data_IF_396419665005
#
_entry.id   IF_396419665005
#
_cell.length_a   1.000
_cell.length_b   1.000
_cell.length_c   1.000
_cell.angle_alpha   90.00
_cell.angle_beta   90.00
_cell.angle_gamma   90.00
#
_symmetry.space_group_name_H-M   'P 1'
#
loop_
_entity.id
_entity.type
_entity.pdbx_description
1 polymer ?
#
# COMPACT_ATOMS: atom_id res chain seq x y z
N UNK A 1 19.51 -23.85 -46.43
CA UNK A 1 19.44 -25.03 -45.17
C UNK A 1 19.55 -24.84 -43.87
N UNK A 2 19.39 -24.81 -43.18
CA UNK A 2 19.51 -25.55 -41.73
C UNK A 2 20.12 -24.30 -40.76
N UNK A 3 19.08 -23.67 -39.85
CA UNK A 3 19.37 -24.45 -38.48
C UNK A 3 20.52 -24.72 -37.77
N UNK A 4 20.80 -24.15 -36.44
CA UNK A 4 20.43 -23.60 -34.98
C UNK A 4 20.70 -23.73 -34.39
N UNK A 5 20.78 -22.65 -32.90
CA UNK A 5 20.94 -22.80 -32.20
C UNK A 5 22.46 -22.26 -31.99
N UNK A 6 22.39 -21.25 -30.98
CA UNK A 6 23.23 -20.74 -30.08
C UNK A 6 22.63 -20.78 -28.20
N UNK A 7 23.07 -21.32 -27.83
CA UNK A 7 22.11 -21.54 -26.29
C UNK A 7 22.42 -20.56 -25.25
N UNK A 8 20.96 -19.84 -24.58
CA UNK A 8 20.66 -18.96 -23.54
C UNK A 8 21.40 -19.46 -22.66
N UNK A 9 22.49 -19.04 -21.61
CA UNK A 9 22.68 -19.51 -20.57
C UNK A 9 22.95 -18.06 -20.01
N UNK A 10 22.35 -17.32 -19.40
CA UNK A 10 22.88 -16.82 -17.58
C UNK A 10 24.09 -16.10 -17.35
N UNK A 11 24.29 -14.66 -17.45
CA UNK A 11 24.53 -14.09 -16.52
C UNK A 11 24.56 -12.39 -16.50
N UNK A 12 24.35 -11.68 -15.79
CA UNK A 12 24.79 -10.50 -15.79
C UNK A 12 24.55 -9.20 -16.90
N UNK A 13 23.61 -7.94 -16.85
CA UNK A 13 23.65 -6.74 -17.66
C UNK A 13 22.61 -6.24 -16.37
N UNK A 14 23.33 -5.17 -15.89
CA UNK A 14 22.88 -3.91 -15.67
C UNK A 14 22.34 -2.76 -16.76
N UNK A 15 21.18 -2.46 -16.69
CA UNK A 15 20.37 -1.22 -16.75
C UNK A 15 19.50 -1.17 -16.51
N UNK A 16 20.00 0.48 -16.02
CA UNK A 16 18.66 1.97 -16.37
C UNK A 16 17.46 1.94 -15.58
N UNK A 17 17.72 3.19 -14.72
CA UNK A 17 17.13 4.26 -14.52
C UNK A 17 16.62 4.70 -15.55
N UNK A 18 15.07 4.33 -15.51
CA UNK A 18 14.33 5.83 -16.31
C UNK A 18 12.94 5.80 -15.52
N UNK A 19 13.22 7.43 -15.24
CA UNK A 19 11.81 8.09 -14.78
C UNK A 19 11.23 8.10 -16.08
N UNK A 20 10.03 7.92 -16.53
CA UNK A 20 8.79 8.43 -17.77
C UNK A 20 7.57 9.05 -16.78
N UNK A 21 7.70 10.80 -16.76
CA UNK A 21 6.61 11.31 -16.24
C UNK A 21 5.40 10.57 -16.71
N UNK A 22 4.40 10.02 -15.89
CA UNK A 22 3.09 10.01 -16.73
C UNK A 22 2.27 10.64 -16.65
N UNK A 23 1.92 11.33 -17.69
CA UNK A 23 0.91 12.65 -17.75
C UNK A 23 0.21 13.19 -17.29
N UNK A 24 -0.18 14.15 -16.87
CA UNK A 24 -1.42 15.04 -16.16
C UNK A 24 -2.02 14.86 -17.94
N UNK A 25 -2.94 14.34 -17.68
CA UNK A 25 -3.87 14.69 -18.69
C UNK A 25 -4.97 15.06 -18.06
N UNK A 26 -6.10 16.18 -18.37
CA UNK A 26 -7.44 16.62 -18.24
C UNK A 26 -8.36 15.94 -19.06
N UNK A 27 -9.26 15.73 -18.03
CA UNK A 27 -10.24 15.84 -18.34
C UNK A 27 -11.36 15.77 -16.85
N UNK A 28 -11.99 17.35 -17.59
CA UNK A 28 -13.31 17.60 -16.66
C UNK A 28 -14.90 16.42 -16.76
N UNK A 29 -14.64 15.46 -16.36
CA UNK A 29 -15.76 14.89 -16.34
C UNK A 29 -17.08 14.80 -15.24
N UNK A 30 -17.65 15.83 -15.49
CA UNK A 30 -19.27 15.97 -14.43
C UNK A 30 -19.59 14.47 -14.68
N UNK A 31 -19.35 13.40 -13.78
CA UNK A 31 -19.61 12.59 -13.33
C UNK A 31 -20.11 12.15 -12.17
N UNK A 32 -22.04 12.23 -11.92
CA UNK A 32 -22.17 11.89 -10.72
C UNK A 32 -21.59 11.98 -9.16
N UNK A 33 -21.13 12.62 -8.53
CA UNK A 33 -20.05 12.46 -7.17
C UNK A 33 -20.98 11.03 -6.30
N UNK A 34 -20.46 10.04 -6.64
CA UNK A 34 -20.44 9.50 -5.50
C UNK A 34 -18.99 9.37 -5.08
N UNK A 35 -18.45 10.32 -4.06
CA UNK A 35 -16.52 10.34 -4.00
C UNK A 35 -16.65 8.84 -3.14
N UNK A 36 -15.63 8.02 -3.72
CA UNK A 36 -15.71 6.81 -3.06
C UNK A 36 -15.28 7.10 -1.81
N UNK A 37 -15.97 7.04 -0.70
CA UNK A 37 -15.74 7.50 0.80
C UNK A 37 -14.68 6.28 1.20
N UNK A 38 -13.58 6.36 1.34
CA UNK A 38 -12.58 5.35 2.23
C UNK A 38 -13.50 5.25 3.65
N UNK A 39 -13.54 4.28 4.00
CA UNK A 39 -14.12 4.00 5.24
C UNK A 39 -13.69 2.42 5.67
N UNK A 40 -12.76 1.93 5.11
CA UNK A 40 -11.60 1.51 5.80
C UNK A 40 -10.23 1.88 5.96
N UNK A 41 -9.44 0.91 6.65
CA UNK A 41 -8.21 0.95 7.02
C UNK A 41 -7.51 -0.66 7.21
N UNK A 42 -6.44 -0.44 6.90
CA UNK A 42 -6.17 -1.75 6.68
C UNK A 42 -4.29 -1.70 6.94
N UNK A 43 -3.71 -2.33 7.53
CA UNK A 43 -1.90 -2.76 7.78
C UNK A 43 -2.13 -3.76 6.40
N UNK A 44 -0.60 -2.84 5.92
CA UNK A 44 -0.28 -4.52 4.28
C UNK A 44 0.73 -4.41 4.83
N UNK A 45 1.59 -4.36 5.86
CA UNK A 45 2.97 -4.38 6.04
C UNK A 45 4.22 -4.05 7.48
N UNK A 46 4.16 -5.10 7.86
CA UNK A 46 4.83 -4.63 9.12
C UNK A 46 6.39 -5.17 9.59
N UNK A 47 7.30 -4.54 9.45
CA UNK A 47 8.73 -4.40 9.96
C UNK A 47 9.29 -5.23 11.23
N UNK A 48 8.14 -5.92 12.07
CA UNK A 48 8.07 -6.19 13.20
C UNK A 48 9.37 -7.30 13.07
N UNK A 49 10.00 -7.89 13.87
CA UNK A 49 11.02 -8.59 14.15
C UNK A 49 10.73 -9.87 14.64
N UNK A 50 9.88 -10.18 14.94
CA UNK A 50 9.03 -11.72 15.15
C UNK A 50 7.76 -11.99 14.31
N UNK A 51 8.00 -12.84 13.35
CA UNK A 51 6.83 -13.20 12.33
C UNK A 51 5.23 -13.38 12.75
N UNK A 52 4.97 -13.51 14.36
CA UNK A 52 3.80 -13.50 14.89
C UNK A 52 3.52 -12.03 14.93
N UNK A 53 3.96 -11.18 15.44
CA UNK A 53 3.94 -9.97 15.34
C UNK A 53 3.16 -8.98 13.95
N UNK A 54 4.40 -9.60 13.24
CA UNK A 54 4.13 -9.17 11.33
C UNK A 54 2.62 -9.50 11.29
N UNK A 55 2.32 -10.67 11.37
CA UNK A 55 1.45 -11.22 11.10
C UNK A 55 0.08 -11.08 11.85
N UNK A 56 -0.19 -10.45 12.93
CA UNK A 56 -0.86 -10.05 13.74
C UNK A 56 -0.91 -8.56 13.26
N UNK A 57 -0.08 -7.66 13.18
CA UNK A 57 -0.37 -6.50 12.48
C UNK A 57 -1.05 -6.21 10.75
N UNK A 58 -0.63 -7.29 10.24
CA UNK A 58 -1.23 -7.04 9.35
C UNK A 58 -2.69 -7.78 8.98
N UNK A 59 -3.06 -8.21 10.65
CA UNK A 59 -4.03 -9.01 10.44
C UNK A 59 -5.12 -7.31 10.95
N UNK A 60 -4.63 -6.51 11.34
CA UNK A 60 -5.39 -5.41 11.75
C UNK A 60 -6.31 -4.83 10.33
N UNK A 61 -7.47 -4.64 10.96
CA UNK A 61 -8.54 -3.91 9.79
C UNK A 61 -9.26 -3.48 10.80
N UNK A 62 -10.18 -1.96 10.11
CA UNK A 62 -10.55 -1.30 11.07
C UNK A 62 -11.90 -0.43 9.84
N UNK A 63 -12.73 -0.37 10.27
CA UNK A 63 -14.12 0.33 9.50
C UNK A 63 -14.64 1.39 9.91
N UNK A 64 -14.29 2.23 10.86
CA UNK A 64 -15.23 3.17 11.14
C UNK A 64 -14.75 4.28 10.84
N UNK A 65 -13.69 4.45 9.50
CA UNK A 65 -13.47 5.98 8.68
C UNK A 65 -14.64 6.27 8.07
N UNK A 66 -14.70 7.34 7.45
CA UNK A 66 -15.70 8.11 6.83
C UNK A 66 -14.70 9.58 6.04
N UNK A 67 -13.66 9.03 4.81
CA UNK A 67 -12.90 10.21 4.85
C UNK A 67 -13.40 10.45 2.92
N UNK A 68 -13.36 11.29 2.32
CA UNK A 68 -13.79 10.94 0.79
C UNK A 68 -12.66 12.00 0.16
N UNK A 69 -11.93 12.47 1.35
CA UNK A 69 -9.91 12.53 0.38
C UNK A 69 -9.06 11.94 0.96
N UNK A 70 -8.05 11.38 -0.27
CA UNK A 70 -7.53 9.78 0.28
C UNK A 70 -6.47 10.16 1.23
N UNK A 71 -5.59 11.55 1.16
CA UNK A 71 -4.55 11.56 1.94
C UNK A 71 -5.35 11.77 3.51
N UNK A 72 -6.48 12.59 3.85
CA UNK A 72 -7.21 12.72 5.08
C UNK A 72 -7.17 11.28 5.35
N UNK A 73 -8.16 10.35 4.88
CA UNK A 73 -7.92 8.78 4.96
C UNK A 73 -6.93 7.89 5.32
N UNK A 74 -5.54 7.86 4.49
CA UNK A 74 -4.23 7.95 5.00
C UNK A 74 -3.72 8.16 6.42
N UNK A 75 -3.45 9.89 6.53
CA UNK A 75 -3.88 10.33 7.52
C UNK A 75 -4.28 9.34 9.10
N UNK A 76 -5.62 9.02 8.75
CA UNK A 76 -6.35 8.76 9.59
C UNK A 76 -6.03 7.52 10.10
N UNK A 77 -5.69 6.41 8.67
CA UNK A 77 -5.12 5.20 8.78
C UNK A 77 -4.26 5.19 9.30
N UNK A 78 -3.38 5.39 9.15
CA UNK A 78 -1.90 6.02 9.66
C UNK A 78 -2.11 6.09 11.53
N UNK A 79 -2.92 7.14 11.62
CA UNK A 79 -3.09 7.19 13.30
C UNK A 79 -3.81 6.18 14.08
N UNK A 80 -4.46 5.76 13.28
CA UNK A 80 -4.72 4.31 13.76
C UNK A 80 -4.29 2.77 14.08
N UNK A 81 -2.98 2.87 13.08
CA UNK A 81 -2.08 1.67 12.71
C UNK A 81 -1.04 1.89 14.28
N UNK A 82 -0.74 3.36 14.33
CA UNK A 82 0.02 3.55 15.49
C UNK A 82 -0.48 3.29 16.16
N UNK A 83 -1.94 3.88 16.84
CA UNK A 83 -2.52 4.12 18.38
C UNK A 83 -2.61 2.26 18.20
N UNK A 84 -2.65 1.18 17.60
CA UNK A 84 -3.06 -0.06 17.50
C UNK A 84 -1.48 -0.44 18.36
N UNK A 85 -0.48 0.20 17.13
CA UNK A 85 0.96 -0.91 17.75
C UNK A 85 1.27 -0.28 18.94
N UNK A 86 1.11 1.14 19.56
CA UNK A 86 1.52 1.61 20.77
C UNK A 86 0.28 1.23 21.61
N UNK A 87 -0.72 0.80 21.66
CA UNK A 87 -1.44 0.08 22.63
C UNK A 87 -0.83 -1.64 22.58
N UNK A 88 -0.18 -2.41 21.77
CA UNK A 88 0.13 -3.51 21.78
C UNK A 88 1.51 -3.65 22.31
N UNK A 89 2.57 -2.57 22.21
CA UNK A 89 3.74 -2.86 22.07
C UNK A 89 4.87 -1.55 23.09
N UNK A 90 3.40 -1.17 23.67
CA UNK A 90 3.84 0.12 24.35
C UNK A 90 4.73 1.41 23.91
N UNK A 91 5.31 0.84 22.85
CA UNK A 91 5.90 1.94 22.04
C UNK A 91 6.37 0.94 20.48
N UNK A 92 5.77 2.48 19.71
CA UNK A 92 5.60 1.97 18.43
C UNK A 92 6.84 2.33 17.78
N UNK A 93 8.02 1.31 17.61
CA UNK A 93 9.22 1.24 17.22
C UNK A 93 9.42 0.54 15.42
N UNK A 94 8.45 0.02 15.21
CA UNK A 94 8.41 -0.74 13.85
C UNK A 94 7.62 0.16 12.76
N UNK A 95 8.36 0.25 11.60
CA UNK A 95 7.47 0.59 10.38
C UNK A 95 6.23 0.21 9.94
N UNK A 96 5.16 0.59 9.38
CA UNK A 96 3.90 0.08 9.15
C UNK A 96 3.62 0.82 8.20
N UNK A 97 3.36 -0.51 7.32
CA UNK A 97 2.44 0.08 5.77
C UNK A 97 0.78 0.16 5.50
N UNK A 98 0.06 1.28 5.43
CA UNK A 98 -1.09 1.01 5.52
C UNK A 98 -1.82 1.84 4.56
N UNK A 99 -3.03 1.18 4.07
CA UNK A 99 -3.99 0.75 2.83
C UNK A 99 -5.67 1.45 3.40
N UNK A 100 -5.90 2.37 2.40
CA UNK A 100 -7.32 3.13 2.45
C UNK A 100 -8.26 2.17 1.27
N UNK A 101 -8.77 1.77 1.75
CA UNK A 101 -10.27 1.30 0.77
C UNK A 101 -11.72 1.99 1.21
N UNK A 102 -12.92 2.08 0.21
CA UNK A 102 -14.16 2.47 0.00
C UNK A 102 -14.85 0.70 0.26
N UNK A 103 -13.93 -0.41 0.14
CA UNK A 103 -14.69 -1.85 0.50
C UNK A 103 -14.16 -2.84 1.62
N UNK A 104 -14.83 -3.64 2.02
CA UNK A 104 -14.50 -3.80 3.49
C UNK A 104 -12.95 -4.39 3.64
N UNK A 105 -12.30 -5.31 4.97
CA UNK A 105 -11.43 -5.86 5.01
C UNK A 105 -11.66 -7.12 4.35
#
# INVERSE_FOLDING_TARGET
MEDKIVKYTFLNILIVSSFLFVGCGSDDDKSTYNKSTYTTCKITNSTALLAENRERDERQCWSDGSQTDKTKALTWCTNKAYDYCNAQYMICDQALSVQVSDKGC
#
